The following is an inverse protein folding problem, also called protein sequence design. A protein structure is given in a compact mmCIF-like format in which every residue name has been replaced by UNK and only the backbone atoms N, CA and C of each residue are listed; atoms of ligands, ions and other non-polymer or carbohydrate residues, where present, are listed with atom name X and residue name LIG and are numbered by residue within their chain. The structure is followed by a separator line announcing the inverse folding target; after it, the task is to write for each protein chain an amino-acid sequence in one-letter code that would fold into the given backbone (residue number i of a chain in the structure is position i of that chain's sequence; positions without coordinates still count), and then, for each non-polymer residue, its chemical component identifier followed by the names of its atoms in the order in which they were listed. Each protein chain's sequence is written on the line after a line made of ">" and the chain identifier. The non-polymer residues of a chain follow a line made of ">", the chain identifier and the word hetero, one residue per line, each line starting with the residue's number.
data_IF_649363333357
#
_entry.id   IF_649363333357
#
_cell.length_a   1.000
_cell.length_b   1.000
_cell.length_c   1.000
_cell.angle_alpha   90.00
_cell.angle_beta   90.00
_cell.angle_gamma   90.00
#
_symmetry.space_group_name_H-M   'P 1'
#
loop_
_entity.id
_entity.type
_entity.pdbx_description
1 polymer ?
#
# COMPACT_ATOMS: atom_id res chain seq x y z
N UNK A 1 -7.89 3.24 -43.15
CA UNK A 1 -7.85 2.73 -41.98
C UNK A 1 -8.67 2.18 -41.39
N UNK A 2 -9.64 0.58 -41.45
CA UNK A 2 -10.17 0.51 -40.43
C UNK A 2 -10.21 0.49 -39.50
N UNK A 3 -11.02 1.34 -38.11
CA UNK A 3 -11.26 1.11 -36.67
C UNK A 3 -11.65 -0.79 -36.20
N UNK A 4 -11.00 -0.75 -35.92
CA UNK A 4 -11.10 -2.27 -35.03
C UNK A 4 -12.45 -1.79 -34.19
N UNK A 5 -13.57 -3.11 -34.23
CA UNK A 5 -14.43 -2.97 -33.64
C UNK A 5 -14.10 -3.36 -32.51
N UNK A 6 -13.64 -3.87 -31.69
CA UNK A 6 -13.25 -4.96 -30.58
C UNK A 6 -12.49 -3.80 -29.71
N UNK A 7 -11.30 -2.88 -30.31
CA UNK A 7 -10.69 -2.12 -29.96
C UNK A 7 -11.59 -0.91 -29.57
N UNK A 8 -12.70 -0.39 -29.99
CA UNK A 8 -13.26 0.91 -29.67
C UNK A 8 -14.79 0.26 -28.37
N UNK A 9 -14.76 -0.88 -28.51
CA UNK A 9 -15.78 -1.24 -27.39
C UNK A 9 -14.80 -1.52 -25.84
N UNK A 10 -13.58 -2.10 -26.24
CA UNK A 10 -12.78 -1.64 -24.88
C UNK A 10 -12.37 -0.55 -24.55
N UNK A 11 -12.09 0.64 -25.42
CA UNK A 11 -11.63 1.71 -25.16
C UNK A 11 -13.35 2.58 -24.66
N UNK A 12 -14.66 2.11 -25.33
CA UNK A 12 -14.93 2.73 -24.21
C UNK A 12 -15.54 2.39 -22.79
N UNK A 13 -15.26 1.17 -22.72
CA UNK A 13 -15.35 0.35 -21.33
C UNK A 13 -14.46 0.84 -20.00
N UNK A 14 -13.22 0.83 -21.03
CA UNK A 14 -11.69 1.52 -20.32
C UNK A 14 -12.08 3.20 -19.84
N UNK A 15 -13.28 3.92 -20.37
CA UNK A 15 -13.59 5.25 -20.14
C UNK A 15 -14.39 5.37 -19.62
N UNK A 16 -15.56 4.50 -19.26
CA UNK A 16 -16.69 4.21 -17.76
C UNK A 16 -16.04 3.91 -16.70
N UNK A 17 -15.34 2.90 -16.57
CA UNK A 17 -14.81 2.25 -15.51
C UNK A 17 -13.56 2.99 -14.74
N UNK A 18 -13.00 4.69 -15.87
CA UNK A 18 -12.20 5.29 -15.09
C UNK A 18 -13.54 6.31 -14.43
N UNK A 19 -14.38 6.37 -14.95
CA UNK A 19 -15.33 6.93 -14.08
C UNK A 19 -15.69 6.56 -13.01
N UNK A 20 -16.21 5.57 -13.26
CA UNK A 20 -16.85 4.87 -12.10
C UNK A 20 -15.47 4.61 -10.73
N UNK A 21 -14.51 4.79 -11.25
CA UNK A 21 -13.38 4.38 -9.93
C UNK A 21 -13.55 5.94 -9.24
N UNK A 22 -13.53 7.28 -10.15
CA UNK A 22 -13.53 8.49 -10.10
C UNK A 22 -14.48 8.91 -9.14
N UNK A 23 -15.86 8.00 -9.50
CA UNK A 23 -17.30 8.46 -8.44
C UNK A 23 -17.18 7.92 -7.18
N UNK A 24 -16.23 6.75 -7.02
CA UNK A 24 -16.56 5.91 -5.87
C UNK A 24 -15.01 6.43 -4.89
N UNK A 25 -14.32 6.99 -5.66
CA UNK A 25 -13.26 8.39 -4.67
C UNK A 25 -13.67 9.43 -4.45
N UNK A 26 -14.97 9.47 -4.63
CA UNK A 26 -15.76 11.12 -4.02
C UNK A 26 -16.37 12.22 -5.14
N UNK A 27 -15.65 12.23 -6.15
CA UNK A 27 -15.57 12.96 -7.32
C UNK A 27 -16.57 12.91 -7.96
N UNK A 28 -18.05 13.40 -7.35
CA UNK A 28 -19.39 13.49 -7.58
C UNK A 28 -19.52 14.94 -8.22
N UNK A 29 -18.66 15.13 -9.39
CA UNK A 29 -19.14 16.57 -9.59
C UNK A 29 -20.28 16.81 -10.91
N UNK A 30 -21.08 18.14 -11.27
CA UNK A 30 -21.31 18.20 -12.41
C UNK A 30 -20.91 17.79 -13.92
N UNK A 31 -19.70 18.09 -13.40
CA UNK A 31 -18.72 18.27 -14.62
C UNK A 31 -18.35 16.90 -15.11
N UNK A 32 -18.19 15.88 -13.99
CA UNK A 32 -17.97 14.05 -14.25
C UNK A 32 -19.24 13.61 -14.77
N UNK A 33 -20.55 13.57 -14.33
CA UNK A 33 -21.82 13.53 -14.84
C UNK A 33 -22.42 13.87 -15.93
N UNK A 34 -21.78 15.11 -16.52
CA UNK A 34 -21.76 15.08 -18.18
C UNK A 34 -21.12 14.39 -19.12
N UNK A 35 -19.47 14.36 -18.55
CA UNK A 35 -18.44 13.50 -19.41
C UNK A 35 -18.91 11.95 -19.62
N UNK A 36 -19.45 11.63 -18.43
CA UNK A 36 -20.35 10.00 -18.46
C UNK A 36 -21.58 9.89 -19.15
N UNK A 37 -22.40 10.96 -19.32
CA UNK A 37 -23.79 10.90 -20.11
C UNK A 37 -22.86 11.39 -21.78
N UNK A 38 -21.96 11.78 -21.91
CA UNK A 38 -21.35 11.75 -23.19
C UNK A 38 -20.99 10.68 -23.82
N UNK A 39 -20.26 10.01 -22.67
CA UNK A 39 -19.74 8.78 -23.05
C UNK A 39 -20.73 7.94 -23.26
N UNK A 40 -21.72 7.75 -22.67
CA UNK A 40 -23.16 6.71 -22.57
C UNK A 40 -23.64 6.84 -23.83
N UNK A 41 -23.69 8.10 -24.54
CA UNK A 41 -24.40 8.15 -25.36
C UNK A 41 -23.21 7.75 -26.62
N UNK A 42 -22.19 7.74 -26.90
CA UNK A 42 -20.96 7.48 -27.94
C UNK A 42 -21.73 6.05 -27.91
N UNK A 43 -21.60 5.32 -26.65
CA UNK A 43 -21.67 3.80 -26.81
C UNK A 43 -23.08 3.79 -27.65
N UNK A 44 -23.90 3.79 -27.41
CA UNK A 44 -25.31 3.97 -28.13
C UNK A 44 -25.13 4.25 -29.25
N UNK A 45 -24.59 5.16 -29.13
CA UNK A 45 -24.36 5.80 -31.18
C UNK A 45 -23.62 4.58 -31.89
N UNK A 46 -22.55 4.08 -30.76
CA UNK A 46 -22.03 2.69 -31.43
C UNK A 46 -22.29 1.31 -31.78
N UNK A 47 -23.20 1.16 -30.80
CA UNK A 47 -24.13 -0.26 -30.69
C UNK A 47 -24.95 0.08 -31.78
N UNK A 48 -25.78 1.08 -32.30
CA UNK A 48 -26.64 1.32 -33.10
C UNK A 48 -25.81 0.82 -34.65
N UNK A 49 -24.59 1.47 -34.61
CA UNK A 49 -24.47 1.40 -36.05
C UNK A 49 -22.58 0.92 -36.19
N UNK A 50 -22.31 -0.34 -35.61
CA UNK A 50 -21.18 -0.97 -34.83
C UNK A 50 -20.00 -1.61 -35.63
N UNK A 51 -20.88 -1.32 -37.35
CA UNK A 51 -20.01 -2.07 -39.02
C UNK A 51 -19.76 -0.37 -39.78
N UNK A 52 -20.12 0.61 -39.23
CA UNK A 52 -20.41 2.11 -40.04
C UNK A 52 -19.06 2.78 -39.58
N UNK A 53 -17.73 2.93 -40.57
CA UNK A 53 -16.92 3.35 -40.34
C UNK A 53 -16.86 5.06 -40.14
N UNK A 54 -17.83 5.70 -40.59
CA UNK A 54 -17.88 6.96 -40.10
C UNK A 54 -18.38 6.99 -38.77
N UNK A 55 -19.63 6.26 -38.47
CA UNK A 55 -19.70 5.92 -36.93
C UNK A 55 -18.43 6.02 -36.18
N UNK A 56 -17.85 4.49 -36.36
CA UNK A 56 -16.71 4.37 -35.44
C UNK A 56 -15.39 5.71 -35.45
N UNK A 57 -15.26 6.14 -36.45
CA UNK A 57 -14.27 7.62 -36.72
C UNK A 57 -14.85 8.67 -35.49
N UNK A 58 -15.86 8.85 -35.87
CA UNK A 58 -16.32 10.14 -35.06
C UNK A 58 -16.72 9.33 -33.50
N UNK A 59 -16.55 8.20 -33.54
CA UNK A 59 -17.01 8.09 -31.75
C UNK A 59 -15.59 8.41 -31.44
N UNK A 60 -14.68 7.86 -31.82
CA UNK A 60 -13.23 7.06 -31.22
C UNK A 60 -12.99 9.06 -30.95
N UNK A 61 -13.20 10.04 -32.07
CA UNK A 61 -12.96 11.22 -32.41
C UNK A 61 -13.64 12.16 -30.60
N UNK A 62 -14.69 11.77 -30.54
CA UNK A 62 -15.09 12.36 -29.63
C UNK A 62 -14.89 11.84 -27.86
N UNK A 63 -14.42 10.04 -28.31
CA UNK A 63 -14.50 9.81 -26.92
C UNK A 63 -13.14 10.61 -26.63
N UNK A 64 -11.74 10.45 -27.59
CA UNK A 64 -10.75 11.45 -27.10
C UNK A 64 -10.64 12.56 -26.29
N UNK A 65 -11.76 13.66 -27.05
CA UNK A 65 -12.50 14.69 -26.12
C UNK A 65 -12.70 14.33 -24.95
N UNK A 66 -13.39 13.63 -24.52
CA UNK A 66 -13.93 13.37 -23.25
C UNK A 66 -12.93 12.59 -22.31
N UNK A 67 -11.91 12.23 -22.65
CA UNK A 67 -10.82 11.32 -22.22
C UNK A 67 -9.85 12.25 -21.68
N UNK A 68 -9.97 13.23 -22.60
CA UNK A 68 -8.89 14.69 -22.15
C UNK A 68 -9.42 15.04 -20.98
N UNK A 69 -10.63 15.34 -20.69
CA UNK A 69 -11.29 16.09 -19.77
C UNK A 69 -11.65 15.28 -18.55
N UNK A 70 -11.58 13.78 -18.39
CA UNK A 70 -11.19 13.06 -17.10
C UNK A 70 -9.69 12.96 -16.68
N UNK A 71 -9.11 13.32 -17.94
CA UNK A 71 -7.46 13.15 -17.49
C UNK A 71 -7.08 14.61 -16.54
N UNK A 72 -7.63 15.88 -16.98
CA UNK A 72 -7.51 17.21 -16.08
C UNK A 72 -8.63 16.64 -14.74
N UNK A 73 -9.46 15.97 -14.66
CA UNK A 73 -10.71 15.80 -13.33
C UNK A 73 -9.35 14.93 -12.59
N UNK A 74 -8.87 13.46 -13.10
CA UNK A 74 -7.63 12.95 -12.25
C UNK A 74 -6.24 13.35 -11.84
N UNK A 75 -5.81 14.37 -12.39
CA UNK A 75 -4.91 14.66 -12.62
C UNK A 75 -5.17 16.20 -11.16
N UNK A 76 -5.90 16.72 -11.06
CA UNK A 76 -6.66 18.00 -9.98
C UNK A 76 -7.03 16.97 -8.80
N UNK A 77 -7.16 15.70 -9.06
CA UNK A 77 -7.82 14.93 -7.40
C UNK A 77 -6.52 14.29 -6.85
N UNK A 78 -5.69 14.18 -8.04
CA UNK A 78 -4.23 13.27 -7.49
C UNK A 78 -3.62 13.86 -6.70
N UNK A 79 -2.91 15.46 -6.81
CA UNK A 79 -2.28 15.94 -5.67
C UNK A 79 -3.35 15.88 -4.39
N UNK A 80 -4.21 16.24 -4.43
CA UNK A 80 -4.93 16.26 -2.43
C UNK A 80 -4.92 14.91 -1.85
N UNK A 81 -5.45 14.01 -2.93
CA UNK A 81 -5.78 12.48 -2.34
C UNK A 81 -4.23 12.20 -2.06
N UNK A 82 -3.29 12.07 -2.34
CA UNK A 82 -1.79 11.94 -2.37
C UNK A 82 -1.47 12.69 -1.17
N UNK A 83 -1.54 13.94 -1.01
CA UNK A 83 -1.45 15.04 -0.19
C UNK A 83 -1.79 14.30 1.34
N UNK A 84 -3.52 13.88 1.42
CA UNK A 84 -3.88 13.35 2.54
C UNK A 84 -3.67 12.17 2.76
N UNK A 85 -2.92 11.29 2.10
CA UNK A 85 -2.22 10.15 2.40
C UNK A 85 -1.20 9.96 3.21
N UNK A 86 0.03 11.07 2.56
CA UNK A 86 1.15 11.30 3.19
C UNK A 86 1.07 11.91 4.53
N UNK A 87 -0.10 12.83 4.70
CA UNK A 87 0.03 13.04 6.41
C UNK A 87 -0.62 12.15 7.46
N UNK A 88 -1.67 11.50 6.44
CA UNK A 88 -2.35 10.44 7.83
C UNK A 88 -1.08 9.26 8.11
N UNK A 89 -0.49 8.53 7.22
CA UNK A 89 0.71 7.95 6.91
C UNK A 89 1.66 8.35 8.41
N UNK A 90 2.16 9.29 7.66
CA UNK A 90 3.35 9.98 8.60
C UNK A 90 2.36 10.35 10.00
N UNK A 91 1.75 10.32 10.17
CA UNK A 91 0.97 10.86 11.74
C UNK A 91 1.08 9.23 12.07
N UNK A 92 0.43 8.03 11.34
CA UNK A 92 0.75 6.94 11.86
C UNK A 92 1.98 6.25 12.00
N UNK A 93 3.27 6.37 11.16
CA UNK A 93 4.68 6.15 11.56
C UNK A 93 5.11 7.15 12.99
N UNK A 94 4.62 8.44 13.25
CA UNK A 94 5.33 8.98 14.05
C UNK A 94 4.93 8.85 15.52
N UNK A 95 3.44 8.04 15.18
CA UNK A 95 2.59 7.73 16.54
C UNK A 95 3.87 6.14 17.24
N UNK A 96 3.62 5.15 15.96
CA UNK A 96 4.55 4.12 16.16
C UNK A 96 6.33 4.76 16.47
N UNK A 97 6.92 5.31 15.84
CA UNK A 97 8.31 6.01 16.48
C UNK A 97 8.15 6.02 17.93
N UNK A 98 7.04 6.72 18.95
CA UNK A 98 7.03 7.14 19.87
C UNK A 98 6.94 6.02 20.83
N UNK A 99 6.21 5.15 19.91
CA UNK A 99 5.91 3.88 21.32
C UNK A 99 6.69 2.32 21.18
N UNK A 100 7.46 2.27 19.55
CA UNK A 100 7.83 1.13 19.40
C UNK A 100 9.43 1.32 18.59
N UNK A 101 9.63 2.35 18.47
CA UNK A 101 11.10 3.10 17.56
C UNK A 101 12.38 3.62 18.75
N UNK A 102 13.57 3.42 18.11
CA UNK A 102 14.67 3.74 18.86
C UNK A 102 15.32 4.52 18.07
N UNK A 103 16.54 5.07 18.54
CA UNK A 103 17.35 6.17 18.09
C UNK A 103 17.24 6.23 16.75
N UNK A 104 17.90 5.27 15.84
CA UNK A 104 17.94 4.52 14.38
C UNK A 104 16.79 4.98 13.86
N UNK A 105 15.97 4.11 14.29
CA UNK A 105 14.77 4.64 13.71
C UNK A 105 14.02 5.95 13.42
N UNK A 106 14.29 6.84 14.57
CA UNK A 106 14.14 7.99 15.02
C UNK A 106 14.80 9.20 14.01
N UNK A 107 16.18 8.66 13.71
CA UNK A 107 16.86 9.45 13.05
C UNK A 107 16.71 9.20 11.54
N UNK A 108 15.38 7.90 10.67
CA UNK A 108 15.17 7.86 9.80
C UNK A 108 13.83 8.03 10.00
N UNK A 109 12.97 8.32 10.72
CA UNK A 109 11.67 9.26 10.42
C UNK A 109 11.92 10.91 10.54
N UNK A 110 12.74 11.40 10.92
CA UNK A 110 13.12 12.51 11.16
C UNK A 110 13.85 12.82 9.65
N UNK A 111 14.09 12.37 9.07
CA UNK A 111 14.79 12.31 7.77
C UNK A 111 13.23 12.51 6.38
N UNK A 112 12.45 11.66 6.69
CA UNK A 112 11.19 11.54 6.45
C UNK A 112 10.54 12.48 6.33
N UNK A 113 10.15 13.10 7.40
CA UNK A 113 10.09 14.65 7.79
C UNK A 113 10.63 15.78 7.26
N UNK A 114 11.72 15.78 7.20
CA UNK A 114 12.37 16.87 6.21
C UNK A 114 12.01 16.44 4.42
N UNK A 115 12.11 15.71 3.95
CA UNK A 115 11.32 15.33 3.03
C UNK A 115 10.31 15.49 3.06
N UNK A 116 9.19 14.75 3.57
CA UNK A 116 7.66 15.19 3.49
C UNK A 116 7.44 16.85 3.30
N UNK A 117 8.06 18.22 3.64
CA UNK A 117 8.13 18.82 4.29
C UNK A 117 8.25 19.60 3.15
N UNK A 118 9.30 19.02 2.01
CA UNK A 118 9.76 19.55 0.99
C UNK A 118 8.90 19.10 -0.26
N UNK A 119 8.39 18.08 -0.31
CA UNK A 119 7.52 17.51 -0.92
C UNK A 119 6.29 17.82 -0.65
N UNK A 120 5.54 18.36 -0.31
CA UNK A 120 4.36 19.12 0.07
C UNK A 120 4.59 20.52 -0.17
N UNK A 121 5.79 21.01 -0.07
CA UNK A 121 5.49 22.41 -0.48
C UNK A 121 5.99 22.71 -2.29
N UNK A 122 6.76 21.64 -2.56
CA UNK A 122 6.91 21.90 -3.94
C UNK A 122 5.33 21.09 -4.46
N UNK A 123 4.75 20.24 -3.95
CA UNK A 123 3.58 18.97 -4.35
C UNK A 123 4.14 18.26 -5.58
N UNK A 124 4.82 17.92 -5.84
CA UNK A 124 5.71 16.79 -6.20
C UNK A 124 5.20 15.12 -6.17
N UNK A 125 4.76 14.88 -6.84
CA UNK A 125 3.32 13.77 -6.94
C UNK A 125 4.11 12.60 -7.42
N UNK A 126 5.15 12.63 -7.69
CA UNK A 126 6.20 11.50 -8.48
C UNK A 126 6.92 11.44 -6.67
N UNK A 127 7.85 12.27 -6.59
CA UNK A 127 8.50 12.33 -4.80
C UNK A 127 7.47 11.80 -4.05
N UNK A 128 6.50 12.27 -4.14
CA UNK A 128 5.50 12.01 -3.07
C UNK A 128 4.68 10.49 -2.65
N UNK A 129 4.84 9.94 -3.65
CA UNK A 129 4.82 8.53 -4.15
C UNK A 129 5.66 7.56 -3.24
N UNK A 130 7.06 7.97 -3.86
CA UNK A 130 8.31 7.62 -3.56
C UNK A 130 8.01 7.37 -1.55
N UNK A 131 7.92 8.45 -1.27
CA UNK A 131 8.25 9.01 0.30
C UNK A 131 7.20 8.46 0.92
N UNK A 132 6.04 8.49 -0.01
CA UNK A 132 4.56 7.29 0.91
C UNK A 132 4.82 5.70 0.92
N UNK A 133 5.54 4.98 -0.12
CA UNK A 133 6.34 3.56 -0.07
C UNK A 133 7.43 3.64 1.04
N UNK A 134 8.07 4.73 1.50
CA UNK A 134 9.28 4.47 1.97
C UNK A 134 8.17 5.07 3.71
N UNK A 135 7.36 5.90 3.65
CA UNK A 135 6.82 5.73 5.21
C UNK A 135 6.15 4.69 5.33
N UNK A 136 5.40 4.01 4.24
CA UNK A 136 4.64 2.61 4.76
C UNK A 136 5.56 1.39 4.92
N UNK A 137 7.30 1.21 4.23
CA UNK A 137 8.16 0.32 4.92
C UNK A 137 8.51 0.59 6.38
N UNK A 138 9.23 1.58 6.76
CA UNK A 138 9.34 1.95 7.65
C UNK A 138 7.97 1.73 8.90
N UNK A 139 7.03 1.87 8.85
CA UNK A 139 5.99 1.43 9.88
C UNK A 139 5.77 -0.20 9.65
N UNK A 140 5.96 -0.94 8.62
CA UNK A 140 5.52 -2.27 8.76
C UNK A 140 7.40 -2.57 9.77
N UNK A 141 8.05 -2.35 9.08
CA UNK A 141 9.70 -2.79 9.92
C UNK A 141 9.37 -2.47 11.47
N UNK A 142 8.79 -1.03 11.82
CA UNK A 142 8.23 -1.09 13.35
C UNK A 142 7.41 -2.02 13.68
N UNK A 143 6.57 -2.49 13.24
CA UNK A 143 5.41 -3.30 13.52
C UNK A 143 6.38 -4.37 13.76
N UNK A 144 6.96 -5.24 12.70
CA UNK A 144 7.33 -6.33 12.44
C UNK A 144 8.41 -6.22 13.94
N UNK A 145 9.34 -5.12 13.99
CA UNK A 145 10.42 -5.75 15.41
C UNK A 145 9.31 -5.57 16.20
N UNK A 146 8.11 -5.04 16.87
CA UNK A 146 7.44 -5.03 17.55
C UNK A 146 7.00 -6.70 18.08
N UNK A 147 6.28 -7.17 17.20
CA UNK A 147 5.87 -8.58 17.13
C UNK A 147 6.73 -9.75 17.36
N UNK A 148 8.08 -9.67 16.78
CA UNK A 148 9.12 -10.24 17.37
C UNK A 148 9.59 -10.19 18.84
N UNK A 149 9.91 -9.03 18.98
CA UNK A 149 10.23 -8.63 20.58
C UNK A 149 8.77 -9.48 21.10
N UNK A 150 8.00 -9.44 21.02
CA UNK A 150 6.75 -9.76 22.07
C UNK A 150 6.33 -11.65 21.60
N UNK A 151 6.57 -11.74 20.43
CA UNK A 151 7.05 -13.56 20.37
C UNK A 151 8.16 -13.64 21.11
N UNK A 152 9.23 -13.50 21.29
CA UNK A 152 10.75 -13.46 22.69
C UNK A 152 9.77 -13.30 23.94
N UNK A 153 9.89 -12.39 24.53
CA UNK A 153 8.95 -12.21 25.41
C UNK A 153 7.74 -13.43 26.29
N UNK A 154 6.85 -13.48 25.43
CA UNK A 154 6.39 -14.39 25.54
C UNK A 154 6.41 -15.51 25.92
N UNK A 155 7.42 -16.09 25.10
CA UNK A 155 8.17 -17.65 25.35
C UNK A 155 8.64 -17.61 26.07
N UNK A 156 9.42 -16.67 26.30
CA UNK A 156 10.85 -16.69 27.35
C UNK A 156 9.82 -16.38 28.70
N UNK A 157 8.55 -15.90 29.38
CA UNK A 157 7.78 -15.52 30.56
C UNK A 157 7.19 -17.48 30.54
N UNK A 158 6.46 -17.92 29.47
CA UNK A 158 5.65 -19.55 29.42
C UNK A 158 6.42 -20.30 28.91
N UNK A 159 7.93 -20.13 28.96
CA UNK A 159 8.87 -21.47 28.56
C UNK A 159 8.45 -22.99 28.56
N UNK A 160 8.06 -23.25 30.33
CA UNK A 160 7.72 -24.69 30.35
C UNK A 160 6.68 -24.68 29.79
N UNK A 161 5.52 -23.89 29.09
CA UNK A 161 4.55 -24.31 28.58
C UNK A 161 4.05 -24.64 27.01
N UNK A 162 5.41 -24.60 26.46
CA UNK A 162 5.49 -25.30 24.52
C UNK A 162 6.58 -26.58 25.13
N UNK A 163 6.67 -26.68 24.09
CA UNK A 163 6.61 -28.75 23.35
C UNK A 163 8.16 -28.09 22.77
N UNK A 164 9.28 -27.52 23.43
CA UNK A 164 10.61 -27.29 22.30
C UNK A 164 10.71 -28.93 21.91
N UNK A 165 11.53 -29.15 20.63
CA UNK A 165 12.22 -30.10 20.51
C UNK A 165 13.36 -30.16 20.72
N UNK A 166 14.02 -28.92 21.28
CA UNK A 166 15.41 -28.51 21.89
C UNK A 166 14.93 -27.98 23.10
N UNK A 167 14.77 -28.30 24.38
CA UNK A 167 14.18 -26.86 25.79
C UNK A 167 16.09 -26.50 25.64
N UNK A 168 17.11 -26.88 25.87
CA UNK A 168 18.11 -26.27 26.08
C UNK A 168 18.89 -25.20 24.70
N UNK A 169 18.86 -25.67 23.60
CA UNK A 169 18.50 -24.76 22.50
C UNK A 169 18.07 -23.78 22.39
N UNK A 170 16.56 -23.96 22.90
CA UNK A 170 15.80 -22.56 22.85
C UNK A 170 15.65 -21.68 24.14
N UNK A 171 16.27 -22.43 25.18
CA UNK A 171 16.44 -21.50 26.38
C UNK A 171 18.00 -20.28 25.98
N UNK A 172 18.92 -21.12 25.36
CA UNK A 172 19.65 -20.47 24.97
C UNK A 172 19.73 -19.51 23.77
N UNK A 173 18.72 -19.58 22.94
CA UNK A 173 18.27 -18.81 22.18
C UNK A 173 17.72 -17.45 22.31
N UNK A 174 16.41 -17.71 23.21
CA UNK A 174 15.49 -16.71 24.00
C UNK A 174 16.56 -15.77 24.76
N UNK A 175 17.50 -16.31 25.36
CA UNK A 175 18.60 -15.41 25.97
C UNK A 175 19.52 -14.84 25.69
N UNK A 176 19.55 -15.23 24.18
CA UNK A 176 20.43 -14.35 23.08
C UNK A 176 19.29 -13.30 22.29
N UNK A 177 18.24 -13.25 22.22
CA UNK A 177 17.77 -12.90 21.71
C UNK A 177 17.28 -11.58 22.69
N UNK A 178 16.64 -11.84 24.11
CA UNK A 178 16.48 -11.06 25.01
C UNK A 178 17.56 -9.96 24.93
N UNK A 179 18.90 -9.95 25.07
CA UNK A 179 20.42 -9.44 25.39
C UNK A 179 20.04 -8.56 24.10
N UNK A 180 19.89 -9.03 22.66
CA UNK A 180 19.67 -8.52 21.23
C UNK A 180 18.43 -7.04 22.01
N UNK A 181 17.26 -7.08 22.23
CA UNK A 181 16.44 -6.47 22.72
C UNK A 181 16.68 -5.59 23.73
N UNK A 182 17.34 -5.69 24.65
CA UNK A 182 17.93 -4.47 25.53
C UNK A 182 19.48 -3.96 25.19
N UNK A 183 19.73 -4.47 24.05
CA UNK A 183 20.84 -4.05 23.15
C UNK A 183 20.28 -2.74 22.15
N UNK A 184 20.41 -3.57 21.27
CA UNK A 184 20.13 -2.46 19.94
C UNK A 184 19.25 -3.82 19.20
N UNK A 185 17.38 -3.59 19.13
CA UNK A 185 16.67 -4.33 18.33
C UNK A 185 16.68 -4.12 17.17
N UNK A 186 16.81 -5.24 16.50
CA UNK A 186 16.67 -5.07 14.66
C UNK A 186 15.62 -6.30 13.81
N UNK A 187 15.21 -6.00 13.06
CA UNK A 187 14.84 -7.12 12.73
C UNK A 187 15.48 -8.20 11.79
N UNK A 188 16.85 -7.65 11.09
CA UNK A 188 17.68 -9.04 10.91
C UNK A 188 18.51 -9.66 12.26
N UNK A 189 18.83 -8.69 13.03
CA UNK A 189 19.00 -9.51 14.20
C UNK A 189 18.30 -10.82 15.13
N UNK A 190 16.43 -10.68 14.75
CA UNK A 190 15.84 -11.05 16.14
C UNK A 190 15.30 -12.01 15.08
N UNK A 191 14.81 -11.58 14.18
CA UNK A 191 14.48 -12.63 13.10
C UNK A 191 14.88 -13.95 12.75
N UNK A 192 16.16 -14.07 12.58
CA UNK A 192 16.70 -14.98 12.38
C UNK A 192 16.45 -16.20 13.69
N UNK A 193 16.53 -15.59 14.50
CA UNK A 193 16.13 -16.30 16.20
C UNK A 193 14.88 -16.78 16.48
N UNK A 194 13.94 -16.01 15.71
CA UNK A 194 12.46 -16.33 16.06
C UNK A 194 11.88 -17.10 14.50
N UNK A 195 12.90 -17.19 14.11
CA UNK A 195 12.62 -18.52 12.83
C UNK A 195 12.97 -19.85 13.36
N UNK A 196 14.14 -19.88 14.45
CA UNK A 196 14.94 -21.07 14.51
C UNK A 196 13.76 -21.25 16.06
N UNK A 197 13.64 -20.51 16.50
CA UNK A 197 12.98 -21.11 17.85
C UNK A 197 11.19 -21.73 17.02
N UNK A 198 10.77 -21.37 16.46
CA UNK A 198 9.33 -21.32 15.71
C UNK A 198 9.64 -23.18 15.08
N UNK A 199 10.68 -23.19 14.80
CA UNK A 199 10.74 -23.86 14.33
C UNK A 199 10.97 -25.30 15.05
N UNK A 200 11.87 -25.43 16.37
CA UNK A 200 11.28 -25.86 17.44
C UNK A 200 10.16 -26.32 18.41
N UNK A 201 9.00 -25.49 17.74
CA UNK A 201 7.65 -25.87 18.21
C UNK A 201 7.03 -26.76 17.38
N UNK A 202 6.10 -27.72 17.82
CA UNK A 202 5.36 -28.72 17.12
C UNK A 202 4.34 -27.72 16.56
N UNK A 203 3.66 -28.27 15.21
CA UNK A 203 2.56 -27.35 14.55
C UNK A 203 1.92 -27.03 15.26
N UNK A 204 0.85 -27.21 16.38
CA UNK A 204 -0.25 -26.84 17.06
C UNK A 204 0.49 -26.26 17.86
N UNK A 205 1.68 -25.35 17.91
CA UNK A 205 2.29 -24.38 19.16
C UNK A 205 2.49 -23.21 18.03
N UNK A 206 2.90 -23.58 16.68
CA UNK A 206 3.34 -22.90 15.91
C UNK A 206 2.30 -21.40 15.29
N UNK A 207 2.71 -20.43 15.62
CA UNK A 207 2.21 -18.57 15.08
C UNK A 207 1.77 -19.22 13.84
N UNK A 208 0.21 -19.13 13.76
CA UNK A 208 -0.90 -19.28 13.20
C UNK A 208 -1.56 -18.10 12.49
N UNK A 209 -2.22 -18.23 11.27
CA UNK A 209 -3.48 -16.72 11.03
C UNK A 209 -2.42 -15.34 10.76
N UNK A 210 -2.79 -14.59 11.64
CA UNK A 210 -2.15 -13.08 10.78
C UNK A 210 -0.32 -12.97 11.76
N UNK A 211 -0.21 -13.83 12.30
CA UNK A 211 1.36 -14.35 13.17
C UNK A 211 1.98 -15.26 11.80
N UNK A 212 1.48 -15.35 10.90
CA UNK A 212 2.02 -16.26 9.80
C UNK A 212 3.70 -15.28 9.40
N UNK A 213 3.04 -13.99 9.30
CA UNK A 213 4.24 -13.01 8.72
C UNK A 213 5.70 -13.54 9.50
N UNK A 214 5.49 -13.59 10.74
CA UNK A 214 6.91 -14.09 11.56
C UNK A 214 7.57 -14.81 10.96
N UNK A 215 6.82 -16.11 9.83
CA UNK A 215 7.79 -17.09 9.29
C UNK A 215 8.15 -16.91 8.15
N UNK A 216 7.53 -15.57 7.01
CA UNK A 216 7.68 -15.26 5.75
C UNK A 216 9.01 -14.76 5.62
#
# INVERSE_FOLDING_TARGET
>A
ISIDTEFLENELRKALGSIEELEDNGNNTPKLAEIKREILALEEEFENNPNDTDTKQKVIDKLREQLKKVDEIESATAWPTLEAALKEEFYRLEKAQKDLGNEQTAQAVNEIKRQLEEVLRAKDEKLGKVLLDEINSLFVKLTFIYQLIGFVEHHNRSFGAFRWSNPQRARQLLNEAQQIIVSNPTVERLHPIVIDLIHMLPDDERPGGDDSVLVG
#
